data_IF_565424779375
#
_entry.id   IF_565424779375
#
_cell.length_a   1.000
_cell.length_b   1.000
_cell.length_c   1.000
_cell.angle_alpha   90.00
_cell.angle_beta   90.00
_cell.angle_gamma   90.00
#
_symmetry.space_group_name_H-M   'P 1'
#
loop_
_entity.id
_entity.type
_entity.pdbx_description
1 polymer ?
#
# COMPACT_ATOMS: atom_id res chain seq x y z
N UNK A 1 -12.61 -17.58 -12.15
CA UNK A 1 -11.19 -18.02 -12.91
C UNK A 1 -10.17 -18.12 -12.39
N UNK A 2 -9.12 -18.21 -12.04
CA UNK A 2 -7.97 -17.71 -11.14
C UNK A 2 -7.04 -16.66 -12.57
N UNK A 3 -6.49 -15.40 -11.34
CA UNK A 3 -6.12 -14.57 -11.88
C UNK A 3 -4.85 -14.46 -10.65
N UNK A 4 -3.29 -13.50 -11.42
CA UNK A 4 -2.25 -13.17 -10.14
C UNK A 4 -2.96 -11.65 -9.67
N UNK A 5 -2.95 -11.45 -8.27
CA UNK A 5 -3.18 -10.10 -7.87
C UNK A 5 -2.24 -9.16 -7.93
N UNK A 6 -0.69 -9.99 -7.74
CA UNK A 6 0.37 -9.15 -8.70
C UNK A 6 0.06 -8.31 -9.81
N UNK A 7 -0.36 -9.29 -10.59
CA UNK A 7 -0.58 -8.39 -12.01
C UNK A 7 -1.96 -7.75 -12.36
N UNK A 8 -2.86 -8.34 -11.45
CA UNK A 8 -4.32 -7.84 -11.27
C UNK A 8 -5.03 -7.47 -10.17
N UNK A 9 -5.03 -5.82 -9.79
CA UNK A 9 -5.31 -5.91 -8.71
C UNK A 9 -6.46 -5.97 -8.22
N UNK A 10 -7.46 -5.78 -7.27
CA UNK A 10 -9.32 -5.33 -6.83
C UNK A 10 -9.74 -4.42 -6.65
N UNK A 11 -10.54 -4.07 -6.81
CA UNK A 11 -11.26 -3.02 -6.06
C UNK A 11 -12.47 -3.45 -5.15
N UNK A 12 -11.89 -3.38 -3.96
CA UNK A 12 -13.40 -3.43 -3.32
C UNK A 12 -13.98 -1.95 -2.72
N UNK A 13 -15.45 -2.60 -3.85
CA UNK A 13 -16.22 -1.25 -3.68
C UNK A 13 -17.33 -1.47 -2.73
N UNK A 14 -18.84 -0.36 -3.19
CA UNK A 14 -19.69 0.12 -1.92
C UNK A 14 -20.59 -1.44 -2.48
N UNK A 15 -21.44 -1.58 -1.46
CA UNK A 15 -22.33 -3.01 -1.49
C UNK A 15 -21.22 -4.40 -2.08
N UNK A 16 -20.49 -4.48 -0.73
CA UNK A 16 -19.53 -5.57 -0.93
C UNK A 16 -19.10 -6.10 -2.66
N UNK A 17 -18.63 -5.21 -3.35
CA UNK A 17 -18.54 -5.49 -4.90
C UNK A 17 -16.89 -6.39 -4.62
N UNK A 18 -16.47 -6.58 -5.41
CA UNK A 18 -15.06 -6.95 -5.71
C UNK A 18 -14.75 -7.14 -7.32
N UNK A 19 -14.52 -5.99 -7.58
CA UNK A 19 -14.09 -5.78 -9.42
C UNK A 19 -12.38 -5.86 -9.59
N UNK A 20 -12.39 -6.61 -10.35
CA UNK A 20 -10.48 -7.07 -11.05
C UNK A 20 -10.59 -6.02 -11.87
N UNK A 21 -9.41 -5.46 -11.30
CA UNK A 21 -8.83 -4.21 -12.32
C UNK A 21 -8.02 -4.97 -13.70
N UNK A 22 -7.36 -3.86 -14.32
CA UNK A 22 -6.88 -3.99 -15.68
C UNK A 22 -5.22 -4.44 -14.85
N UNK A 23 -4.39 -4.25 -15.99
CA UNK A 23 -3.02 -4.98 -15.54
C UNK A 23 -2.54 -3.74 -14.69
N UNK A 24 -1.67 -4.12 -13.66
CA UNK A 24 -0.87 -2.87 -12.84
C UNK A 24 0.28 -2.48 -13.64
N UNK A 25 0.29 -2.90 -14.48
CA UNK A 25 2.01 -2.89 -15.20
C UNK A 25 1.72 -1.54 -16.48
N UNK A 26 0.01 -1.44 -16.77
CA UNK A 26 -0.65 -0.23 -17.40
C UNK A 26 0.16 0.95 -16.91
N UNK A 27 0.24 1.85 -17.75
CA UNK A 27 1.42 2.95 -17.82
C UNK A 27 0.95 4.18 -16.55
N UNK A 28 -0.78 3.81 -16.70
CA UNK A 28 -1.26 5.30 -16.20
C UNK A 28 -2.77 4.08 -14.95
N UNK A 29 -2.29 3.78 -14.65
CA UNK A 29 -3.11 2.59 -14.00
C UNK A 29 -3.56 3.17 -12.73
N UNK A 30 -2.79 3.71 -11.97
CA UNK A 30 -3.22 4.53 -10.67
C UNK A 30 -4.40 6.00 -11.25
N UNK A 31 -3.99 6.29 -11.92
CA UNK A 31 -4.43 7.56 -12.77
C UNK A 31 -6.34 7.07 -13.29
N UNK A 32 -6.05 6.06 -13.79
CA UNK A 32 -7.50 5.35 -14.58
C UNK A 32 -8.21 4.74 -13.55
N UNK A 33 -7.56 3.48 -12.34
CA UNK A 33 -8.13 3.26 -11.57
C UNK A 33 -9.03 4.39 -10.71
N UNK A 34 -8.73 5.38 -10.47
CA UNK A 34 -9.12 6.69 -9.25
C UNK A 34 -10.46 7.18 -10.38
N UNK A 35 -9.99 7.50 -11.25
CA UNK A 35 -11.40 8.25 -12.74
C UNK A 35 -12.47 7.15 -12.48
N UNK A 36 -12.16 5.80 -12.53
CA UNK A 36 -13.43 4.84 -12.57
C UNK A 36 -13.97 4.57 -11.15
N UNK A 37 -13.63 4.58 -9.72
CA UNK A 37 -13.98 4.10 -8.53
C UNK A 37 -13.34 5.43 -7.81
N UNK A 38 -13.36 6.70 -8.31
CA UNK A 38 -13.60 7.90 -7.49
C UNK A 38 -15.04 7.86 -6.14
N UNK A 39 -15.83 7.33 -7.27
CA UNK A 39 -17.34 7.79 -6.53
C UNK A 39 -17.59 6.79 -5.46
N UNK A 40 -17.00 5.89 -5.37
CA UNK A 40 -16.89 4.81 -4.03
C UNK A 40 -16.77 5.58 -3.04
N UNK A 41 -16.04 6.56 -2.98
CA UNK A 41 -15.39 7.64 -1.81
C UNK A 41 -14.14 6.79 -1.22
N UNK A 42 -13.68 7.28 0.07
CA UNK A 42 -12.81 6.96 0.98
C UNK A 42 -13.37 5.37 1.52
N UNK A 43 -14.63 5.03 0.86
CA UNK A 43 -15.08 3.42 1.94
C UNK A 43 -14.54 2.33 0.76
N UNK A 44 -14.06 3.00 -0.62
CA UNK A 44 -13.45 2.21 -1.90
C UNK A 44 -12.06 1.80 -1.62
N UNK A 45 -11.39 0.47 -1.65
CA UNK A 45 -10.33 -0.19 -1.32
C UNK A 45 -9.90 -0.61 -2.68
N UNK A 46 -8.49 -0.59 -3.14
CA UNK A 46 -7.86 -1.18 -3.66
C UNK A 46 -7.25 -2.20 -2.84
N UNK A 47 -7.09 -3.55 -3.12
CA UNK A 47 -6.11 -5.05 -3.11
C UNK A 47 -5.02 -4.61 -4.09
N UNK A 48 -3.35 -4.73 -3.41
CA UNK A 48 -2.60 -4.93 -4.61
C UNK A 48 -1.80 -5.80 -3.92
N UNK A 49 -0.95 -6.32 -4.33
CA UNK A 49 0.28 -7.44 -4.22
C UNK A 49 1.67 -6.96 -5.06
N UNK A 50 2.64 -6.58 -4.14
CA UNK A 50 4.11 -5.83 -4.47
C UNK A 50 5.42 -6.62 -4.06
N UNK A 51 5.72 -7.19 -4.79
CA UNK A 51 7.41 -7.44 -4.61
C UNK A 51 8.82 -6.44 -4.86
N UNK A 52 9.15 -6.30 -3.43
CA UNK A 52 10.25 -5.56 -3.38
C UNK A 52 11.22 -5.82 -2.95
N UNK A 53 12.76 -5.06 -3.45
CA UNK A 53 13.88 -6.18 -3.94
C UNK A 53 14.74 -4.67 -3.17
N UNK A 54 14.32 -3.64 -2.74
CA UNK A 54 15.25 -2.43 -2.51
C UNK A 54 14.53 -1.66 -1.36
N UNK A 55 15.04 -1.19 -0.41
CA UNK A 55 14.26 0.15 0.50
C UNK A 55 13.12 1.12 -0.49
N UNK A 56 11.97 1.43 0.51
CA UNK A 56 11.67 2.49 -0.79
C UNK A 56 12.30 3.79 -0.57
N UNK A 57 11.87 4.86 -1.49
CA UNK A 57 12.23 5.61 -1.79
C UNK A 57 11.70 7.32 -1.48
N UNK A 58 10.62 7.01 -0.77
CA UNK A 58 9.31 7.97 -0.72
C UNK A 58 9.05 7.52 0.60
N UNK A 59 8.46 8.22 1.49
CA UNK A 59 7.01 8.41 2.54
C UNK A 59 5.72 8.16 1.77
N UNK A 60 4.83 7.50 2.24
CA UNK A 60 3.54 7.64 1.84
C UNK A 60 2.71 7.83 2.95
N UNK A 61 1.35 8.24 2.57
CA UNK A 61 0.33 8.74 3.46
C UNK A 61 -0.84 8.61 2.68
N UNK A 62 -1.95 7.99 2.98
CA UNK A 62 -3.04 8.22 2.88
C UNK A 62 -4.20 8.65 4.25
N UNK A 63 -4.23 10.01 3.46
CA UNK A 63 -5.32 10.78 4.64
C UNK A 63 -6.57 10.59 4.80
N UNK A 64 -7.67 9.69 3.26
CA UNK A 64 -8.54 9.40 3.74
C UNK A 64 -8.83 8.06 4.68
N UNK A 65 -8.15 7.19 4.91
CA UNK A 65 -7.92 6.25 5.13
C UNK A 65 -7.27 5.36 6.03
N UNK A 66 -6.65 4.20 6.70
CA UNK A 66 -6.22 3.23 7.21
C UNK A 66 -6.05 2.08 5.83
N UNK A 67 -4.26 2.19 5.79
CA UNK A 67 -4.01 0.65 5.19
C UNK A 67 -3.34 -0.49 5.66
N UNK A 68 -3.94 -1.58 5.38
CA UNK A 68 -3.97 -3.14 6.05
C UNK A 68 -2.53 -3.27 4.89
N UNK A 69 -1.43 -3.77 5.42
CA UNK A 69 -0.09 -4.22 4.85
C UNK A 69 0.06 -5.49 5.75
N UNK A 70 0.04 -6.73 4.96
CA UNK A 70 0.32 -8.14 4.84
C UNK A 70 1.95 -8.31 4.19
N UNK A 71 2.74 -9.03 5.13
CA UNK A 71 3.86 -9.19 4.64
C UNK A 71 3.47 -11.11 4.41
N UNK A 72 3.41 -11.56 2.98
CA UNK A 72 3.10 -12.50 2.51
C UNK A 72 4.68 -13.88 2.37
N UNK A 73 5.44 -12.82 1.76
CA UNK A 73 7.04 -13.49 2.09
C UNK A 73 8.09 -12.81 2.29
N UNK A 74 9.03 -13.47 3.10
CA UNK A 74 10.26 -12.08 3.14
C UNK A 74 10.14 -11.91 4.58
N UNK A 75 10.81 -10.39 4.70
CA UNK A 75 11.04 -9.88 6.25
C UNK A 75 10.89 -8.23 5.35
N UNK A 76 9.80 -7.47 5.96
CA UNK A 76 9.58 -6.35 5.49
C UNK A 76 9.68 -5.12 6.89
N UNK A 77 10.80 -4.10 7.00
CA UNK A 77 10.91 -3.13 8.29
C UNK A 77 10.10 -1.93 7.82
N UNK A 78 8.50 -2.08 8.21
CA UNK A 78 7.49 -0.62 8.17
C UNK A 78 7.90 -0.15 9.54
N UNK A 79 8.20 1.65 8.95
CA UNK A 79 8.42 2.94 9.71
C UNK A 79 7.27 3.60 9.80
N UNK A 80 6.65 3.82 10.71
CA UNK A 80 5.59 5.09 11.12
C UNK A 80 6.43 6.12 11.89
N UNK A 81 6.18 7.79 11.46
CA UNK A 81 5.78 8.74 11.68
C UNK A 81 4.74 8.59 12.88
N UNK A 82 5.33 8.96 14.26
CA UNK A 82 4.59 9.18 15.43
C UNK A 82 4.23 11.00 15.16
N UNK A 83 2.77 11.27 15.94
CA UNK A 83 2.14 13.36 15.69
C UNK A 83 3.75 13.49 16.57
N UNK A 84 4.31 13.20 17.48
CA UNK A 84 5.44 14.21 18.30
C UNK A 84 6.84 13.98 16.93
N UNK A 85 7.23 13.22 15.89
CA UNK A 85 7.66 13.44 15.02
C UNK A 85 8.65 12.10 15.54
N UNK A 86 8.40 11.43 16.09
CA UNK A 86 9.24 10.11 16.38
C UNK A 86 8.64 9.27 15.91
N UNK A 87 9.81 8.28 15.50
CA UNK A 87 9.11 6.95 14.18
C UNK A 87 9.69 5.62 14.65
N UNK A 88 7.91 5.18 14.62
CA UNK A 88 7.81 3.69 15.37
C UNK A 88 7.94 2.84 14.29
N UNK A 89 9.00 1.56 14.77
CA UNK A 89 9.77 0.59 13.82
C UNK A 89 8.74 -0.66 13.93
N UNK A 90 8.83 -1.40 12.82
CA UNK A 90 7.42 -2.87 12.86
C UNK A 90 8.55 -3.54 12.25
N UNK A 91 9.08 -4.95 12.82
CA UNK A 91 9.57 -5.96 11.76
C UNK A 91 8.66 -6.91 11.28
N UNK A 92 7.86 -7.28 10.26
CA UNK A 92 7.08 -8.04 9.65
C UNK A 92 7.63 -9.30 8.95
N UNK A 93 7.49 -10.35 9.60
CA UNK A 93 7.57 -11.96 8.90
C UNK A 93 6.22 -12.57 8.14
N UNK A 94 6.61 -13.41 7.41
CA UNK A 94 5.54 -14.11 6.77
C UNK A 94 4.27 -14.27 7.67
N UNK A 95 3.51 -13.50 6.94
CA UNK A 95 1.96 -13.86 8.35
C UNK A 95 1.63 -12.51 8.58
N UNK A 96 2.95 -11.94 9.28
CA UNK A 96 2.51 -10.55 9.43
C UNK A 96 1.79 -9.41 9.38
N UNK A 97 1.40 -8.89 9.87
CA UNK A 97 0.38 -7.38 9.36
C UNK A 97 0.89 -5.99 9.92
N UNK A 98 0.77 -5.15 9.82
CA UNK A 98 0.70 -3.76 9.96
C UNK A 98 -0.46 -3.21 9.43
N UNK A 99 -1.14 -2.15 10.53
CA UNK A 99 -2.09 -1.00 9.80
C UNK A 99 -1.41 0.24 9.96
N UNK A 100 -1.18 1.02 8.94
CA UNK A 100 -0.79 2.49 8.54
C UNK A 100 -2.23 3.20 9.30
N UNK A 101 -2.33 3.96 10.15
CA UNK A 101 -3.50 4.81 10.68
C UNK A 101 -3.80 6.17 9.37
N UNK A 102 -4.63 5.94 9.10
CA UNK A 102 -4.85 7.97 8.12
C UNK A 102 -4.06 8.77 8.64
N UNK A 103 -3.66 9.02 7.55
CA UNK A 103 -2.85 10.26 7.66
C UNK A 103 -1.40 10.18 8.32
N UNK A 104 -0.98 9.23 8.73
CA UNK A 104 0.38 8.80 8.94
C UNK A 104 1.54 7.98 8.17
N UNK A 105 2.69 9.31 8.47
CA UNK A 105 3.85 8.60 6.86
C UNK A 105 4.43 7.77 7.52
N UNK A 106 4.35 6.45 6.36
CA UNK A 106 5.36 5.46 6.56
C UNK A 106 5.53 4.94 5.42
N UNK A 107 6.93 4.40 5.97
CA UNK A 107 7.60 3.89 4.62
C UNK A 107 8.44 2.34 4.88
N UNK A 108 9.37 1.81 4.48
CA UNK A 108 9.70 0.30 4.33
C UNK A 108 10.90 0.32 3.57
N UNK A 109 11.42 -0.56 4.35
CA UNK A 109 13.04 -1.60 4.27
C UNK A 109 12.91 -3.11 3.98
N UNK A 110 13.75 -3.26 2.89
CA UNK A 110 14.13 -4.88 2.63
C UNK A 110 15.69 -5.03 2.57
N UNK A 111 15.97 -5.82 3.43
CA UNK A 111 17.43 -6.24 2.45
C UNK A 111 17.35 -7.19 1.76
N UNK A 112 16.45 -8.07 1.38
CA UNK A 112 16.32 -9.31 0.58
C UNK A 112 15.01 -8.91 0.10
N UNK A 113 14.24 -9.36 -1.34
CA UNK A 113 12.98 -9.79 -1.53
C UNK A 113 12.56 -10.42 -1.05
N UNK A 114 11.43 -8.87 -0.61
CA UNK A 114 10.10 -9.66 0.13
C UNK A 114 8.76 -8.94 -0.53
N UNK A 115 7.64 -9.63 -0.58
CA UNK A 115 6.19 -9.49 -1.23
C UNK A 115 5.18 -9.29 0.13
N UNK A 116 4.45 -8.19 0.25
CA UNK A 116 3.61 -7.67 0.88
C UNK A 116 2.02 -7.53 -0.30
N UNK A 117 1.12 -7.81 0.37
CA UNK A 117 -0.45 -7.72 0.25
C UNK A 117 -0.77 -5.70 1.12
N UNK A 118 -1.59 -5.14 0.00
CA UNK A 118 -2.18 -4.11 0.59
C UNK A 118 -3.37 -3.82 0.72
N UNK A 119 -3.91 -2.95 1.48
CA UNK A 119 -5.06 -3.31 1.44
C UNK A 119 -5.78 -1.71 1.33
N UNK A 120 -5.80 -0.75 0.70
CA UNK A 120 -5.41 0.77 1.11
C UNK A 120 -6.86 1.69 0.26
N UNK A 121 -7.17 2.59 1.43
CA UNK A 121 -8.40 3.61 0.69
C UNK A 121 -6.82 4.64 0.25
N UNK A 122 -7.02 4.94 -1.40
CA UNK A 122 -6.00 5.44 -1.82
C UNK A 122 -6.29 7.08 -2.64
N UNK A 123 -7.80 7.21 -2.03
CA UNK A 123 -7.57 8.62 -2.39
C UNK A 123 -7.17 9.94 -2.00
N UNK A 124 -6.19 10.43 -2.78
CA UNK A 124 -5.48 11.39 -1.92
C UNK A 124 -4.17 11.33 -1.50
N UNK A 125 -3.97 10.15 -1.92
CA UNK A 125 -2.35 9.60 -1.24
C UNK A 125 -1.75 10.87 -1.55
N UNK A 126 -0.21 11.08 -0.30
CA UNK A 126 0.72 11.72 -0.58
C UNK A 126 2.14 11.04 -0.75
N UNK A 127 2.91 12.01 -1.24
CA UNK A 127 4.51 11.60 -1.00
C UNK A 127 4.95 12.31 -0.45
N UNK A 128 6.00 12.03 0.20
CA UNK A 128 7.76 12.56 0.25
C UNK A 128 8.53 12.17 0.00
N UNK A 129 10.03 12.87 -0.36
CA UNK A 129 11.07 11.95 -0.30
C UNK A 129 11.89 11.18 0.94
N UNK A 130 12.41 10.41 0.93
CA UNK A 130 12.97 9.85 2.23
C UNK A 130 14.61 10.74 2.45
N UNK A 131 14.87 10.96 2.92
CA UNK A 131 16.11 11.59 3.61
C UNK A 131 17.43 10.60 3.23
N UNK A 132 18.43 11.06 2.58
CA UNK A 132 20.02 10.39 3.23
C UNK A 132 20.05 10.14 4.58
N UNK A 133 20.06 8.85 4.93
CA UNK A 133 20.74 8.99 6.43
C UNK A 133 22.33 8.91 6.70
N UNK A 134 22.94 9.21 5.37
CA UNK A 134 24.48 9.15 5.42
C UNK A 134 25.02 10.09 4.32
#
# INVERSE_FOLDING_TARGET
LVFRLASFPIHLGLGATAVRQPSIEDKDFFEAYAARHTSDGAEGRLVSMFTFSQPWTVWERHPRGAELVVCTSGTITVHQEQADGTVQTATLHAGDAVVNPPGVWHTADVTAPATALFITAGIGTEHRPRESTW
#
